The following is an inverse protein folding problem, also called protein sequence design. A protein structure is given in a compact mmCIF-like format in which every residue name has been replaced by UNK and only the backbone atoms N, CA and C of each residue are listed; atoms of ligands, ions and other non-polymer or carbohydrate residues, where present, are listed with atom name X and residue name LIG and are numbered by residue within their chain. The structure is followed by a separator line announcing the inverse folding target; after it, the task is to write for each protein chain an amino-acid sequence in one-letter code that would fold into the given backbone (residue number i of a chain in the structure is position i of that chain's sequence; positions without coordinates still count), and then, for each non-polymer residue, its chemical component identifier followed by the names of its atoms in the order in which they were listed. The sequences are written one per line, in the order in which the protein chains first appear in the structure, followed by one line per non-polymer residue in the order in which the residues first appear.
data_IF_234259600999
#
_entry.id   IF_234259600999
#
_cell.length_a   1.000
_cell.length_b   1.000
_cell.length_c   1.000
_cell.angle_alpha   90.00
_cell.angle_beta   90.00
_cell.angle_gamma   90.00
#
_symmetry.space_group_name_H-M   'P 1'
#
loop_
_entity.id
_entity.type
_entity.pdbx_description
1 polymer ?
#
# COMPACT_ATOMS: atom_id res chain seq x y z
N UNK A 1 -1.47 11.62 -14.53
CA UNK A 1 -1.29 10.21 -13.97
C UNK A 1 -0.62 11.07 -12.79
N UNK A 2 -1.05 10.37 -11.29
CA UNK A 2 -0.65 10.78 -10.35
C UNK A 2 0.23 9.55 -9.45
N UNK A 3 1.24 10.10 -8.82
CA UNK A 3 1.83 8.98 -8.40
C UNK A 3 2.32 9.19 -6.77
N UNK A 4 1.96 8.56 -5.77
CA UNK A 4 2.48 9.31 -4.36
C UNK A 4 3.49 7.83 -3.92
N UNK A 5 4.12 8.58 -3.03
CA UNK A 5 5.07 7.54 -2.68
C UNK A 5 4.87 7.48 -1.07
N UNK A 6 5.26 5.84 -0.62
CA UNK A 6 5.04 5.97 0.51
C UNK A 6 5.69 4.91 1.60
N UNK A 7 6.06 5.02 2.32
CA UNK A 7 6.22 4.14 3.71
C UNK A 7 5.25 3.17 4.33
N UNK A 8 5.52 2.17 3.99
CA UNK A 8 4.51 1.21 4.57
C UNK A 8 5.63 0.16 5.37
N UNK A 9 4.98 -0.19 6.48
CA UNK A 9 4.86 -0.80 7.54
C UNK A 9 4.18 -1.79 8.17
N UNK A 10 3.68 -3.14 7.86
CA UNK A 10 2.74 -4.06 7.76
C UNK A 10 2.78 -5.27 8.72
N UNK A 11 2.76 -5.31 10.03
CA UNK A 11 3.33 -6.48 10.75
C UNK A 11 2.23 -7.52 9.85
N UNK A 12 3.14 -9.12 10.06
CA UNK A 12 2.20 -10.45 9.88
C UNK A 12 1.11 -10.33 10.12
N UNK A 13 0.85 -10.22 11.54
CA UNK A 13 -0.22 -10.32 12.20
C UNK A 13 -1.68 -9.27 11.89
N UNK A 14 -1.20 -7.87 11.15
CA UNK A 14 -1.64 -6.69 10.38
C UNK A 14 -2.56 -7.10 9.15
N UNK A 15 -1.58 -8.21 8.50
CA UNK A 15 -1.83 -8.78 7.16
C UNK A 15 -2.64 -9.65 7.10
N UNK A 16 -3.09 -10.15 8.24
CA UNK A 16 -4.00 -11.80 8.48
C UNK A 16 -4.90 -10.96 8.98
N UNK A 17 -5.25 -9.95 9.79
CA UNK A 17 -6.27 -9.31 9.67
C UNK A 17 -7.49 -8.67 8.69
N UNK A 18 -6.34 -8.54 7.75
CA UNK A 18 -6.74 -7.71 6.18
C UNK A 18 -7.20 -9.04 5.73
N UNK A 19 -7.34 -10.12 5.99
CA UNK A 19 -7.34 -11.20 5.29
C UNK A 19 -8.90 -11.48 6.02
N UNK A 20 -8.86 -11.34 7.19
CA UNK A 20 -10.14 -12.07 7.71
C UNK A 20 -11.51 -10.76 7.51
N UNK A 21 -11.23 -9.71 7.07
CA UNK A 21 -11.97 -9.04 6.75
C UNK A 21 -11.92 -7.65 6.21
N UNK A 22 -10.81 -6.71 6.82
CA UNK A 22 -10.14 -5.86 6.40
C UNK A 22 -9.77 -5.65 4.75
N UNK A 23 -10.22 -5.07 3.87
CA UNK A 23 -9.60 -4.95 2.80
C UNK A 23 -8.99 -3.74 2.05
N UNK A 24 -9.02 -2.82 3.20
CA UNK A 24 -8.68 -1.63 2.82
C UNK A 24 -7.49 -0.83 4.01
N UNK A 25 -6.17 -0.30 3.33
CA UNK A 25 -4.77 -0.16 3.93
C UNK A 25 -5.27 1.48 3.88
N UNK A 26 -4.37 2.01 5.10
CA UNK A 26 -4.15 3.61 5.36
C UNK A 26 -3.19 3.32 5.35
N UNK A 27 -2.18 4.46 4.52
CA UNK A 27 -0.90 4.73 4.85
C UNK A 27 -0.52 6.47 4.79
N UNK A 28 0.57 6.85 5.01
CA UNK A 28 0.68 8.17 5.00
C UNK A 28 2.06 8.32 3.45
N UNK A 29 1.71 9.39 2.54
CA UNK A 29 2.34 9.53 1.80
C UNK A 29 4.07 10.62 2.08
N UNK A 30 5.02 10.33 1.26
CA UNK A 30 6.08 11.05 2.29
C UNK A 30 5.82 12.81 2.27
N UNK A 31 5.07 13.07 1.52
CA UNK A 31 4.63 14.72 1.44
C UNK A 31 3.17 14.73 2.97
N UNK A 32 3.20 13.75 3.69
CA UNK A 32 2.50 14.18 4.65
C UNK A 32 0.73 13.82 4.59
N UNK A 33 0.53 13.07 3.54
CA UNK A 33 -0.79 13.26 3.09
C UNK A 33 -1.71 11.86 3.37
N UNK A 34 -2.61 11.77 4.01
CA UNK A 34 -3.13 10.28 4.26
C UNK A 34 -3.54 9.67 3.02
N UNK A 35 -3.93 8.14 2.35
CA UNK A 35 -4.30 8.06 1.40
C UNK A 35 -4.61 6.38 1.68
N UNK A 36 -5.84 6.17 1.05
CA UNK A 36 -6.25 4.82 1.33
C UNK A 36 -6.00 4.09 0.26
N UNK A 37 -5.74 2.59 0.69
CA UNK A 37 -6.00 1.65 -0.65
C UNK A 37 -6.40 0.35 -0.45
N UNK A 38 -6.36 -0.62 -1.54
CA UNK A 38 -6.68 -1.83 -1.17
C UNK A 38 -5.54 -3.02 -0.85
N UNK A 39 -5.67 -3.26 0.19
CA UNK A 39 -5.00 -4.13 0.68
C UNK A 39 -4.11 -5.33 -0.32
N UNK A 40 -5.44 -5.63 -1.75
CA UNK A 40 -4.93 -6.69 -2.29
C UNK A 40 -3.84 -6.13 -3.26
N UNK A 41 -3.57 -4.64 -3.37
CA UNK A 41 -2.13 -4.41 -4.26
C UNK A 41 -0.82 -5.18 -3.67
N UNK A 42 -0.92 -4.78 -2.37
CA UNK A 42 0.47 -5.45 -1.53
C UNK A 42 0.46 -7.02 -1.62
N UNK A 43 -0.20 -7.87 -1.98
CA UNK A 43 -0.21 -9.24 -1.59
C UNK A 43 1.28 -9.74 -2.04
N UNK A 44 1.55 -8.94 -3.30
CA UNK A 44 2.89 -9.40 -4.33
C UNK A 44 4.59 -9.01 -3.57
N UNK A 45 4.27 -8.24 -2.22
CA UNK A 45 4.95 -8.04 -1.32
C UNK A 45 5.12 -8.48 -0.31
N UNK A 46 4.31 -9.73 0.37
CA UNK A 46 4.23 -10.19 1.34
C UNK A 46 5.11 -10.56 1.78
N UNK A 47 6.17 -11.10 2.84
CA UNK A 47 7.22 -11.90 3.50
C UNK A 47 6.82 -12.33 4.55
N UNK A 48 7.58 -13.03 5.20
CA UNK A 48 7.31 -13.48 6.58
C UNK A 48 7.18 -12.25 7.67
N UNK A 49 7.88 -11.35 7.30
CA UNK A 49 7.60 -10.02 8.42
C UNK A 49 7.01 -9.21 7.59
N UNK A 50 5.70 -9.76 6.91
CA UNK A 50 4.87 -8.79 6.36
C UNK A 50 5.05 -7.94 5.50
N UNK A 51 4.53 -6.89 5.13
CA UNK A 51 4.91 -5.69 4.10
C UNK A 51 5.88 -4.38 4.65
N UNK A 52 6.68 -4.20 4.26
CA UNK A 52 7.26 -3.46 4.69
C UNK A 52 8.42 -2.74 3.92
N UNK A 53 8.63 -1.64 3.22
CA UNK A 53 9.49 -0.78 2.47
C UNK A 53 9.20 0.14 1.43
N UNK A 54 9.40 1.22 0.71
CA UNK A 54 8.85 2.06 0.32
C UNK A 54 8.22 1.86 -1.00
N UNK A 55 6.92 2.65 -1.12
CA UNK A 55 6.27 2.22 -2.17
C UNK A 55 5.13 3.57 -3.08
N UNK A 56 5.57 3.18 -4.77
CA UNK A 56 5.27 4.25 -5.52
C UNK A 56 3.78 3.99 -5.49
N UNK A 57 2.50 4.37 -5.60
CA UNK A 57 1.42 3.84 -5.99
C UNK A 57 0.85 5.01 -6.99
N UNK A 58 0.52 4.57 -8.06
CA UNK A 58 -0.09 5.49 -9.51
C UNK A 58 -1.69 5.18 -9.73
N UNK A 59 -1.81 6.15 -9.92
CA UNK A 59 -3.24 6.80 -10.04
C UNK A 59 -3.23 7.42 -11.63
N UNK A 60 -4.79 6.68 -12.60
CA UNK A 60 -4.97 7.79 -13.88
C UNK A 60 -5.74 8.77 -13.59
N UNK A 61 -5.78 9.33 -14.41
CA UNK A 61 -6.29 10.56 -14.39
C UNK A 61 -7.75 10.95 -13.82
N UNK A 62 -8.90 9.36 -13.81
CA UNK A 62 -9.66 9.78 -12.96
C UNK A 62 -9.83 9.48 -11.67
N UNK A 63 -8.28 9.54 -11.06
CA UNK A 63 -7.88 8.78 -9.81
C UNK A 63 -7.89 7.63 -9.18
N UNK A 64 -8.31 6.42 -9.88
CA UNK A 64 -8.75 5.44 -9.72
C UNK A 64 -7.18 4.56 -9.82
N UNK A 65 -7.03 4.00 -9.11
CA UNK A 65 -5.51 3.00 -8.73
C UNK A 65 -5.00 2.03 -10.40
N UNK A 66 -3.97 2.36 -10.46
CA UNK A 66 -3.60 1.68 -11.47
C UNK A 66 -2.34 0.94 -11.74
N UNK A 67 -1.21 0.70 -10.75
CA UNK A 67 -0.41 0.13 -10.07
C UNK A 67 0.59 0.53 -9.14
N UNK A 68 1.60 -0.37 -8.22
CA UNK A 68 2.37 -0.11 -7.35
C UNK A 68 3.64 -0.56 -7.54
N UNK A 69 4.59 0.05 -7.18
CA UNK A 69 6.01 0.08 -7.67
C UNK A 69 6.97 -0.21 -6.48
N UNK A 70 7.45 -1.33 -6.03
CA UNK A 70 8.47 -0.87 -4.82
C UNK A 70 9.85 0.03 -5.02
N UNK A 71 9.72 0.65 -4.67
CA UNK A 71 11.18 1.51 -4.48
C UNK A 71 12.86 1.14 -3.74
N UNK A 72 12.25 0.59 -2.50
CA UNK A 72 12.99 0.55 -1.92
C UNK A 72 12.78 -1.06 -0.78
#
# INVERSE_FOLDING_TARGET
MYAIDVDIHISPEEMQRAYEGVDQVYARSLDGRSIRFPVKILWQFITHEGVHGRFRIEYDSAGRFERVIRLA
#
